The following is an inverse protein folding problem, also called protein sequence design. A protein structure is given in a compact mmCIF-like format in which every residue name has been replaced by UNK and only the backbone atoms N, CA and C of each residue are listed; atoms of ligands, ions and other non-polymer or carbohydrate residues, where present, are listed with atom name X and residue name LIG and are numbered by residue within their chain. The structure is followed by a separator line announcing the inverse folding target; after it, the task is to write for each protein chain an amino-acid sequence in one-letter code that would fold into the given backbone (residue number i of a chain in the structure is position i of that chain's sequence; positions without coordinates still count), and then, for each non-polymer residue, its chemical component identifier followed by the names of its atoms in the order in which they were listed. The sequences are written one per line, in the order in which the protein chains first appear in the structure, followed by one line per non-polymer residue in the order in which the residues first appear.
data_IF_657636676299
#
_entry.id   IF_657636676299
#
_cell.length_a   1.000
_cell.length_b   1.000
_cell.length_c   1.000
_cell.angle_alpha   90.00
_cell.angle_beta   90.00
_cell.angle_gamma   90.00
#
_symmetry.space_group_name_H-M   'P 1'
#
loop_
_entity.id
_entity.type
_entity.pdbx_description
1 polymer ?
#
# COMPACT_ATOMS: atom_id res chain seq x y z
N UNK A 1 -9.33 14.99 -26.05
CA UNK A 1 -8.22 14.27 -25.88
C UNK A 1 -8.87 12.79 -24.95
N UNK A 2 -9.10 11.95 -25.05
CA UNK A 2 -9.63 11.00 -24.46
C UNK A 2 -7.86 10.00 -23.96
N UNK A 3 -8.11 10.09 -22.81
CA UNK A 3 -6.87 9.06 -21.94
C UNK A 3 -7.68 7.43 -21.95
N UNK A 4 -7.16 6.95 -22.60
CA UNK A 4 -7.42 5.44 -22.84
C UNK A 4 -7.10 4.67 -21.70
N UNK A 5 -8.33 3.53 -21.01
CA UNK A 5 -7.95 2.92 -19.88
C UNK A 5 -6.43 2.13 -19.96
N UNK A 6 -5.86 1.53 -18.46
CA UNK A 6 -4.77 0.82 -18.78
C UNK A 6 -5.71 -0.49 -18.19
N UNK A 7 -6.02 -1.26 -18.72
CA UNK A 7 -5.11 -2.60 -18.50
C UNK A 7 -3.91 -2.98 -18.54
N UNK A 8 -3.39 -3.06 -17.68
CA UNK A 8 -2.27 -3.93 -17.73
C UNK A 8 -1.86 -5.11 -16.74
N UNK A 9 -2.08 -6.26 -17.40
CA UNK A 9 -1.65 -7.23 -17.08
C UNK A 9 -0.18 -7.45 -17.29
N UNK A 10 1.08 -7.82 -16.73
CA UNK A 10 2.55 -7.56 -16.59
C UNK A 10 2.55 -9.51 -17.05
N UNK A 11 2.78 -9.91 -18.01
CA UNK A 11 2.72 -11.35 -18.69
C UNK A 11 3.99 -11.19 -19.39
N UNK A 12 5.21 -12.28 -18.65
CA UNK A 12 6.17 -12.49 -19.57
C UNK A 12 6.74 -13.60 -19.20
N UNK A 13 7.24 -13.97 -20.33
CA UNK A 13 7.64 -16.18 -20.21
C UNK A 13 9.01 -16.27 -21.22
N UNK A 14 9.48 -17.13 -20.71
CA UNK A 14 10.46 -17.54 -21.67
C UNK A 14 10.75 -19.27 -21.23
N UNK A 15 10.67 -20.53 -21.30
CA UNK A 15 11.07 -21.73 -21.85
C UNK A 15 11.97 -22.31 -20.42
N UNK A 16 10.93 -23.24 -20.83
CA UNK A 16 11.43 -24.96 -20.22
C UNK A 16 12.94 -25.13 -20.52
N UNK A 17 12.97 -26.49 -19.91
CA UNK A 17 12.70 -28.45 -19.80
C UNK A 17 11.90 -28.98 -18.23
N UNK A 18 11.20 -29.35 -17.89
CA UNK A 18 10.60 -30.79 -17.72
C UNK A 18 11.24 -30.89 -16.06
N UNK A 19 9.62 -30.77 -15.12
CA UNK A 19 9.01 -31.94 -14.65
C UNK A 19 7.99 -31.42 -14.34
N UNK A 20 6.75 -32.20 -14.18
CA UNK A 20 5.56 -31.96 -13.94
C UNK A 20 4.88 -32.02 -12.58
N UNK A 21 4.05 -30.78 -12.71
CA UNK A 21 3.12 -30.83 -12.08
C UNK A 21 1.69 -29.52 -11.71
N UNK A 22 0.56 -29.93 -12.42
CA UNK A 22 -0.73 -28.92 -12.04
C UNK A 22 -0.27 -27.80 -12.34
N UNK A 23 -0.75 -26.89 -13.58
CA UNK A 23 -1.37 -25.89 -14.17
C UNK A 23 -2.91 -25.59 -13.09
N UNK A 24 -2.87 -25.04 -12.02
CA UNK A 24 -3.44 -24.21 -11.47
C UNK A 24 -3.50 -22.81 -11.87
N UNK A 25 -3.54 -22.81 -12.76
CA UNK A 25 -4.05 -21.27 -14.03
C UNK A 25 -5.74 -20.78 -12.79
N UNK A 26 -4.94 -19.88 -11.94
CA UNK A 26 -6.20 -18.98 -11.48
C UNK A 26 -6.78 -18.46 -12.41
N UNK A 27 -7.66 -19.17 -12.58
CA UNK A 27 -9.06 -18.33 -13.57
C UNK A 27 -9.22 -17.68 -12.26
N UNK A 28 -9.06 -16.35 -12.73
CA UNK A 28 -10.10 -15.55 -11.35
C UNK A 28 -11.24 -15.35 -12.40
N UNK A 29 -12.35 -15.62 -11.89
CA UNK A 29 -13.68 -15.84 -11.82
C UNK A 29 -14.29 -14.30 -12.14
N UNK A 30 -14.02 -14.75 -13.33
CA UNK A 30 -14.72 -13.05 -14.07
C UNK A 30 -16.11 -12.84 -13.63
N UNK A 31 -16.74 -13.37 -12.89
CA UNK A 31 -17.90 -13.24 -12.07
C UNK A 31 -17.68 -13.02 -10.74
N UNK A 32 -16.97 -12.05 -10.16
CA UNK A 32 -16.96 -12.26 -8.33
C UNK A 32 -18.11 -10.80 -8.90
N UNK A 33 -18.93 -11.26 -7.67
CA UNK A 33 -19.44 -9.88 -7.66
C UNK A 33 -18.87 -8.29 -7.24
N UNK A 34 -19.19 -7.49 -7.81
CA UNK A 34 -18.48 -6.30 -7.64
C UNK A 34 -18.89 -6.33 -5.75
N UNK A 35 -17.44 -6.54 -5.08
CA UNK A 35 -17.24 -5.86 -3.56
C UNK A 35 -17.95 -4.59 -3.60
N UNK A 36 -18.52 -4.55 -2.10
CA UNK A 36 -18.95 -3.35 -1.55
C UNK A 36 -18.21 -2.38 -1.17
N UNK A 37 -16.47 -2.73 -1.41
CA UNK A 37 -15.76 -1.42 -1.42
C UNK A 37 -15.76 -0.73 -2.23
N UNK A 38 -15.77 -1.47 -3.87
CA UNK A 38 -15.69 -1.07 -5.25
C UNK A 38 -16.61 -0.53 -5.50
N UNK A 39 -18.27 -0.80 -5.33
CA UNK A 39 -19.65 -0.22 -5.32
C UNK A 39 -19.51 1.51 -4.37
N UNK A 40 -18.62 1.60 -2.97
CA UNK A 40 -18.78 2.77 -2.41
C UNK A 40 -18.08 3.45 -3.35
N UNK A 41 -16.71 3.05 -3.26
CA UNK A 41 -15.27 3.99 -3.55
C UNK A 41 -15.99 4.56 -5.72
N UNK A 42 -16.84 4.08 -6.40
CA UNK A 42 -17.60 4.61 -7.59
C UNK A 42 -18.09 5.60 -7.26
N UNK A 43 -19.40 5.39 -6.37
CA UNK A 43 -19.99 6.62 -5.20
C UNK A 43 -19.07 8.03 -4.97
N UNK A 44 -18.13 7.07 -4.31
CA UNK A 44 -17.17 8.26 -3.67
C UNK A 44 -16.74 9.39 -4.52
N UNK A 45 -15.83 8.45 -5.52
CA UNK A 45 -15.61 9.41 -6.18
C UNK A 45 -15.98 10.33 -7.64
N UNK A 46 -17.30 10.37 -7.70
CA UNK A 46 -17.76 11.27 -7.62
C UNK A 46 -17.72 13.13 -6.56
N UNK A 47 -17.68 12.96 -6.15
CA UNK A 47 -17.28 13.83 -5.01
C UNK A 47 -15.90 14.10 -4.48
N UNK A 48 -14.87 13.53 -5.17
CA UNK A 48 -13.63 13.87 -4.45
C UNK A 48 -12.47 13.90 -6.54
N UNK A 49 -11.84 14.58 -6.60
CA UNK A 49 -10.89 15.32 -7.53
C UNK A 49 -9.80 14.55 -7.71
N UNK A 50 -9.65 13.30 -5.94
CA UNK A 50 -8.01 12.88 -5.81
C UNK A 50 -8.73 11.32 -6.26
N UNK A 51 -8.14 10.73 -6.77
CA UNK A 51 -8.08 9.13 -7.29
C UNK A 51 -8.56 8.18 -5.73
N UNK A 52 -9.68 7.72 -6.40
CA UNK A 52 -10.06 6.66 -4.88
C UNK A 52 -9.44 5.60 -5.27
N UNK A 53 -8.54 4.85 -4.03
CA UNK A 53 -7.50 3.79 -4.26
C UNK A 53 -7.99 2.97 -3.81
N UNK A 54 -8.08 1.66 -3.40
CA UNK A 54 -8.74 0.02 -2.98
C UNK A 54 -7.62 -0.57 -2.44
N UNK A 55 -7.59 -1.05 -1.33
CA UNK A 55 -6.70 -2.13 -0.61
C UNK A 55 -6.92 -3.69 -1.12
N UNK A 56 -5.90 -3.66 -1.79
CA UNK A 56 -6.32 -5.34 -2.75
C UNK A 56 -5.71 -6.17 -1.25
N UNK A 57 -7.04 -7.14 -1.30
CA UNK A 57 -6.64 -7.91 -0.28
C UNK A 57 -7.36 -7.73 1.44
N UNK A 58 -8.28 -5.97 1.21
CA UNK A 58 -8.59 -5.87 2.42
C UNK A 58 -7.93 -5.12 3.72
N UNK A 59 -8.81 -4.93 4.22
CA UNK A 59 -7.66 -4.29 5.80
C UNK A 59 -7.07 -5.73 6.30
N UNK A 60 -7.66 -7.22 6.43
CA UNK A 60 -7.02 -8.28 6.73
C UNK A 60 -6.00 -8.46 6.03
N UNK A 61 -5.82 -8.57 5.26
CA UNK A 61 -3.85 -8.85 4.70
C UNK A 61 -3.14 -7.78 4.90
N UNK A 62 -4.23 -6.53 4.96
CA UNK A 62 -2.80 -4.82 5.05
C UNK A 62 -2.33 -5.42 6.55
N UNK A 63 -3.16 -5.45 8.02
CA UNK A 63 -2.93 -5.31 9.02
C UNK A 63 -2.10 -6.76 9.34
N UNK A 64 -2.35 -7.85 8.35
CA UNK A 64 -0.79 -8.75 8.82
C UNK A 64 0.23 -8.36 8.42
N UNK A 65 0.45 -7.32 7.28
CA UNK A 65 2.06 -7.42 6.58
C UNK A 65 2.28 -5.67 7.58
N UNK A 66 0.93 -5.13 7.93
CA UNK A 66 1.75 -3.92 8.38
C UNK A 66 1.23 -3.74 9.72
N UNK A 67 1.08 -4.49 10.49
CA UNK A 67 0.26 -4.53 11.70
C UNK A 67 0.74 -2.86 12.94
N UNK A 68 2.23 -2.66 12.89
CA UNK A 68 2.25 -1.37 13.20
C UNK A 68 1.80 -0.34 12.82
N UNK A 69 1.04 -0.39 11.52
CA UNK A 69 0.24 0.83 10.76
C UNK A 69 -1.43 0.38 11.20
N UNK A 70 -1.69 -0.52 11.94
CA UNK A 70 -2.91 -0.90 12.50
C UNK A 70 -3.32 -0.02 13.14
N UNK A 71 -4.66 0.17 13.86
CA UNK A 71 -4.79 1.66 14.71
C UNK A 71 -5.80 0.31 15.14
N UNK A 72 -6.06 0.55 16.82
CA UNK A 72 -6.64 0.18 17.71
C UNK A 72 -8.03 0.55 17.63
N UNK A 73 -7.88 2.40 17.66
CA UNK A 73 -9.02 3.09 18.24
C UNK A 73 -9.60 3.31 16.44
N UNK A 74 -10.46 3.01 17.15
CA UNK A 74 -11.97 3.43 15.78
C UNK A 74 -12.54 4.84 15.74
N UNK A 75 -12.16 5.69 16.97
CA UNK A 75 -12.72 7.09 16.46
C UNK A 75 -11.68 7.76 17.28
N UNK A 76 -11.09 8.72 16.73
CA UNK A 76 -9.68 9.78 17.09
C UNK A 76 -10.63 11.51 17.00
N UNK A 77 -9.88 12.20 18.07
CA UNK A 77 -10.69 13.77 18.24
C UNK A 77 -9.83 14.52 17.13
N UNK A 78 -10.04 15.29 16.79
CA UNK A 78 -9.14 16.02 15.72
C UNK A 78 -8.08 16.70 16.36
N UNK A 79 -8.22 16.86 17.94
CA UNK A 79 -6.98 17.54 18.23
C UNK A 79 -5.84 16.02 18.06
N UNK A 80 -5.88 14.91 18.63
CA UNK A 80 -5.66 13.44 18.47
C UNK A 80 -4.93 13.31 16.77
N UNK A 81 -5.56 13.79 16.47
CA UNK A 81 -5.25 13.75 14.72
C UNK A 81 -4.12 14.51 14.50
N UNK A 82 -3.92 15.40 14.56
CA UNK A 82 -3.02 17.20 14.79
C UNK A 82 -1.61 16.10 15.67
N UNK A 83 -2.36 15.33 16.65
CA UNK A 83 -0.40 14.83 17.21
C UNK A 83 -0.26 13.02 16.57
N UNK A 84 -0.97 12.46 15.34
CA UNK A 84 -0.54 11.24 15.18
C UNK A 84 0.99 11.41 14.23
N UNK A 85 1.57 10.65 14.93
CA UNK A 85 2.80 10.26 13.60
C UNK A 85 2.98 9.54 12.63
N UNK A 86 2.69 10.29 11.61
CA UNK A 86 2.75 9.95 10.14
C UNK A 86 4.02 8.52 9.90
N UNK A 87 3.53 7.48 9.51
CA UNK A 87 4.46 6.62 8.85
C UNK A 87 5.61 7.20 7.50
N UNK A 88 6.72 6.90 6.97
CA UNK A 88 7.56 7.63 5.90
C UNK A 88 6.31 6.78 4.82
N UNK A 89 6.33 7.31 3.57
CA UNK A 89 6.11 6.49 2.34
C UNK A 89 6.61 5.29 1.96
N UNK A 90 5.77 4.62 1.69
CA UNK A 90 6.71 3.08 0.98
C UNK A 90 6.18 3.59 -0.52
N UNK A 91 7.62 3.27 -1.21
CA UNK A 91 8.15 3.44 -2.38
C UNK A 91 8.71 2.10 -2.54
N UNK A 92 9.15 1.33 -2.43
CA UNK A 92 9.27 -0.54 -2.48
C UNK A 92 8.88 -1.11 -1.44
N UNK A 93 7.83 -1.83 -1.58
CA UNK A 93 7.19 -2.57 -0.71
C UNK A 93 8.16 -3.36 0.23
N UNK A 94 8.56 -3.23 1.15
CA UNK A 94 9.51 -3.49 2.63
C UNK A 94 11.07 -3.69 2.35
N UNK A 95 10.95 -2.98 1.73
CA UNK A 95 12.67 -2.31 0.91
C UNK A 95 12.97 -0.47 1.03
N UNK A 96 12.54 0.37 0.44
CA UNK A 96 12.56 1.46 0.40
C UNK A 96 11.52 2.53 0.62
N UNK A 97 11.68 3.54 1.68
CA UNK A 97 10.75 4.11 2.38
C UNK A 97 11.62 5.91 2.46
N UNK A 98 10.77 6.59 1.91
CA UNK A 98 10.90 8.06 2.02
C UNK A 98 10.25 9.22 2.78
N UNK A 99 10.86 9.72 3.79
CA UNK A 99 10.33 9.78 5.45
C UNK A 99 10.96 11.18 5.41
N UNK A 100 10.52 12.38 6.48
CA UNK A 100 11.15 13.73 6.77
C UNK A 100 12.45 13.01 8.02
N UNK A 101 13.11 14.52 8.21
CA UNK A 101 14.02 13.69 9.45
C UNK A 101 13.50 13.38 10.48
N UNK A 102 12.43 14.08 10.78
CA UNK A 102 11.82 13.75 12.37
C UNK A 102 11.51 11.95 12.37
N UNK A 103 11.35 11.42 11.37
CA UNK A 103 10.81 10.14 11.06
C UNK A 103 12.11 9.22 11.20
N UNK A 104 13.15 9.63 10.31
CA UNK A 104 14.67 8.96 10.51
C UNK A 104 14.99 8.86 11.63
N UNK A 105 15.29 9.96 12.74
CA UNK A 105 15.21 9.94 14.36
C UNK A 105 14.47 9.06 15.16
N UNK A 106 13.30 8.62 15.02
CA UNK A 106 11.86 8.37 15.47
C UNK A 106 12.52 6.54 15.51
N UNK A 107 12.94 6.29 16.93
CA UNK A 107 13.54 4.85 17.26
C UNK A 107 12.43 3.54 16.57
N UNK A 108 11.10 4.16 17.24
CA UNK A 108 10.09 3.51 17.10
C UNK A 108 9.86 3.27 15.36
N UNK A 109 10.19 4.32 14.68
CA UNK A 109 9.52 4.07 13.44
C UNK A 109 10.73 2.70 12.90
N UNK A 110 12.03 3.30 13.04
CA UNK A 110 13.05 2.50 12.46
C UNK A 110 12.88 0.97 12.71
N UNK A 111 12.88 1.01 14.17
CA UNK A 111 12.63 -0.63 14.24
C UNK A 111 11.43 -1.85 13.87
N UNK A 112 10.03 -0.62 13.86
CA UNK A 112 8.76 -1.43 13.01
C UNK A 112 9.24 -1.20 11.89
N UNK A 113 9.81 -0.67 10.93
CA UNK A 113 10.05 -0.79 9.26
C UNK A 113 11.38 -1.48 9.15
N UNK A 114 11.99 -2.06 10.38
CA UNK A 114 13.31 -2.70 10.09
C UNK A 114 14.11 -2.19 9.22
N UNK A 115 14.53 -0.57 9.33
CA UNK A 115 15.20 -0.06 8.78
C UNK A 115 16.70 -0.79 8.99
N UNK A 116 17.39 -0.59 8.02
CA UNK A 116 18.95 -1.11 8.08
C UNK A 116 19.94 -0.31 8.01
N UNK A 117 19.32 1.11 6.86
CA UNK A 117 20.41 1.74 6.38
C UNK A 117 19.56 3.19 6.02
N UNK A 118 20.00 4.60 6.34
CA UNK A 118 19.30 5.49 5.97
C UNK A 118 20.35 6.74 4.69
N UNK A 119 19.58 6.98 4.05
CA UNK A 119 20.53 8.21 3.14
C UNK A 119 19.75 9.35 3.15
N UNK A 120 20.25 10.10 3.52
CA UNK A 120 20.13 11.57 4.07
C UNK A 120 20.44 12.47 2.71
N UNK A 121 19.33 12.56 1.78
CA UNK A 121 20.03 13.72 0.73
C UNK A 121 19.67 15.05 1.18
N UNK A 122 19.00 15.67 2.18
CA UNK A 122 19.23 16.44 2.31
C UNK A 122 20.21 16.80 4.23
N UNK A 123 21.42 17.66 4.39
CA UNK A 123 21.88 18.05 5.49
C UNK A 123 20.62 19.42 6.10
N UNK A 124 20.10 19.29 7.22
CA UNK A 124 19.35 20.30 7.89
C UNK A 124 20.17 20.53 8.89
N UNK A 125 20.35 21.48 9.58
CA UNK A 125 21.21 22.19 10.46
C UNK A 125 20.60 21.67 11.91
N UNK A 126 21.44 20.99 12.92
CA UNK A 126 20.89 20.74 13.90
C UNK A 126 20.44 21.89 14.97
#
# INVERSE_FOLDING_TARGET
LRFGSPNVCLSGSSASPESENTDSSSLCSQNAEEGTAIQYARSFQEFTLHPVLILRGGYRLFSACYPFLSTQKILWMPQELDNFQTYPVEILPAQLYMGSFKQACDQQILKDLKIKAQVNVSEQPA
#
